data_IF_460223547376
#
_entry.id   IF_460223547376
#
_cell.length_a   1.000
_cell.length_b   1.000
_cell.length_c   1.000
_cell.angle_alpha   90.00
_cell.angle_beta   90.00
_cell.angle_gamma   90.00
#
_symmetry.space_group_name_H-M   'P 1'
#
loop_
_entity.id
_entity.type
_entity.pdbx_description
1 polymer ?
#
# COMPACT_ATOMS: atom_id res chain seq x y z
N UNK A 1 5.81 -0.35 9.58
CA UNK A 1 6.73 -0.81 7.82
C UNK A 1 6.34 0.58 7.29
N UNK A 2 5.82 0.52 6.53
CA UNK A 2 5.69 1.29 5.54
C UNK A 2 5.88 3.19 5.72
N UNK A 3 4.99 3.50 7.18
CA UNK A 3 5.42 4.61 7.09
C UNK A 3 6.99 4.68 7.89
N UNK A 4 7.77 3.86 8.63
CA UNK A 4 9.29 3.89 8.86
C UNK A 4 9.97 4.23 7.61
N UNK A 5 9.59 3.51 6.45
CA UNK A 5 10.25 3.76 5.11
C UNK A 5 10.13 4.83 4.63
N UNK A 6 9.12 5.88 5.16
CA UNK A 6 8.47 6.90 4.36
C UNK A 6 9.15 8.16 5.36
N UNK A 7 9.60 7.96 6.56
CA UNK A 7 9.78 8.59 7.91
C UNK A 7 8.72 9.48 7.66
N UNK A 8 7.73 8.75 7.75
CA UNK A 8 6.13 9.35 8.46
C UNK A 8 5.52 8.97 9.71
N UNK A 9 6.59 7.66 10.27
CA UNK A 9 6.74 7.14 12.03
C UNK A 9 8.09 7.11 12.11
N UNK A 10 8.92 7.70 13.18
CA UNK A 10 9.67 7.47 13.76
C UNK A 10 9.30 6.79 14.87
N UNK A 11 9.78 5.23 15.25
CA UNK A 11 9.14 4.65 16.54
C UNK A 11 10.05 4.92 17.59
N UNK A 12 9.94 4.41 18.47
CA UNK A 12 10.85 4.48 19.94
C UNK A 12 10.66 3.32 19.98
N UNK A 13 11.92 3.10 21.30
CA UNK A 13 11.83 1.51 21.93
C UNK A 13 10.49 0.41 21.92
N UNK A 14 9.55 1.34 22.36
CA UNK A 14 8.33 0.85 22.71
C UNK A 14 7.99 0.11 21.06
N UNK A 15 7.65 1.17 20.30
CA UNK A 15 6.67 1.03 19.24
C UNK A 15 7.19 0.05 17.92
N UNK A 16 8.94 0.28 18.15
CA UNK A 16 9.49 -0.94 17.00
C UNK A 16 9.70 -2.31 17.67
N UNK A 17 9.60 -2.61 19.14
CA UNK A 17 9.29 -3.96 19.66
C UNK A 17 8.05 -4.48 19.46
N UNK A 18 6.95 -3.92 18.76
CA UNK A 18 5.73 -4.11 18.40
C UNK A 18 5.86 -4.55 17.06
N UNK A 19 6.56 -3.92 16.05
CA UNK A 19 7.00 -4.24 15.18
C UNK A 19 7.83 -5.10 14.79
N UNK A 20 8.70 -5.12 15.24
CA UNK A 20 9.86 -6.17 15.20
C UNK A 20 9.43 -7.97 15.49
N UNK A 21 8.41 -8.08 15.44
CA UNK A 21 7.71 -9.75 15.68
C UNK A 21 8.39 -10.17 14.81
N UNK A 22 9.26 -11.46 15.13
CA UNK A 22 9.38 -12.29 14.04
C UNK A 22 8.71 -12.87 13.03
N UNK A 23 7.50 -13.42 13.64
CA UNK A 23 6.45 -13.76 13.09
C UNK A 23 5.67 -12.63 12.08
N UNK A 24 5.97 -10.92 12.05
CA UNK A 24 5.80 -10.08 11.04
C UNK A 24 6.71 -10.88 9.23
N UNK A 25 8.02 -10.93 9.73
CA UNK A 25 8.54 -10.87 8.89
C UNK A 25 8.85 -12.43 8.08
N UNK A 26 8.63 -13.20 8.58
CA UNK A 26 8.03 -14.56 8.39
C UNK A 26 6.93 -14.30 7.59
N UNK A 27 5.47 -13.90 7.84
CA UNK A 27 4.58 -13.73 7.10
C UNK A 27 4.85 -12.63 5.60
N UNK A 28 5.97 -11.76 5.64
CA UNK A 28 6.25 -11.27 4.42
C UNK A 28 7.21 -11.91 3.27
N UNK A 29 8.02 -12.40 4.15
CA UNK A 29 8.65 -14.09 3.55
C UNK A 29 8.00 -14.60 2.42
N UNK A 30 6.85 -15.07 3.14
CA UNK A 30 5.69 -16.21 2.89
C UNK A 30 5.07 -15.48 2.05
N UNK A 31 4.72 -14.08 1.85
CA UNK A 31 4.02 -13.47 1.04
C UNK A 31 5.00 -12.71 -0.44
N UNK A 32 6.23 -12.90 -0.20
CA UNK A 32 7.26 -13.17 -1.61
C UNK A 32 6.80 -13.77 -2.09
N UNK A 33 7.26 -15.31 -1.08
CA UNK A 33 7.52 -16.47 -2.19
C UNK A 33 6.01 -16.74 -2.74
N UNK A 34 4.86 -16.42 -1.96
CA UNK A 34 3.58 -16.43 -3.16
C UNK A 34 3.61 -15.50 -4.05
N UNK A 35 4.36 -14.61 -4.29
CA UNK A 35 4.44 -13.44 -5.25
C UNK A 35 5.09 -14.44 -6.54
N UNK A 36 6.27 -14.27 -5.84
CA UNK A 36 6.98 -15.32 -6.97
C UNK A 36 6.61 -16.62 -7.51
N UNK A 37 6.03 -17.03 -6.89
CA UNK A 37 5.36 -18.35 -7.71
C UNK A 37 4.23 -17.81 -8.49
N UNK A 38 3.58 -17.25 -8.01
CA UNK A 38 2.26 -16.84 -9.03
C UNK A 38 2.28 -15.78 -9.69
N UNK A 39 3.43 -14.91 -9.96
CA UNK A 39 4.00 -13.23 -10.59
C UNK A 39 4.78 -14.07 -11.84
N UNK A 40 4.65 -13.98 -12.71
CA UNK A 40 5.77 -13.88 -14.36
C UNK A 40 6.44 -12.78 -14.01
N UNK A 41 7.54 -12.49 -14.95
CA UNK A 41 8.15 -11.29 -15.11
C UNK A 41 7.51 -9.76 -15.98
N UNK A 42 6.20 -10.99 -16.55
CA UNK A 42 5.43 -9.25 -17.28
C UNK A 42 4.07 -9.30 -16.01
N UNK A 43 4.19 -9.81 -14.82
CA UNK A 43 3.93 -9.28 -13.81
C UNK A 43 4.34 -8.17 -13.37
N UNK A 44 3.84 -6.72 -13.10
CA UNK A 44 4.79 -5.50 -12.97
C UNK A 44 3.80 -4.88 -12.17
N UNK A 45 4.23 -3.88 -11.12
CA UNK A 45 4.27 -2.80 -10.24
C UNK A 45 4.50 -1.62 -10.81
N UNK A 46 3.67 -0.72 -11.33
CA UNK A 46 3.60 0.78 -11.46
C UNK A 46 3.67 1.55 -10.56
N UNK A 47 5.02 2.42 -10.23
CA UNK A 47 5.07 3.15 -8.96
C UNK A 47 6.19 4.53 -9.34
N UNK A 48 5.48 5.31 -9.33
CA UNK A 48 5.65 7.12 -9.64
C UNK A 48 6.36 6.92 -11.02
N UNK A 49 5.64 6.29 -11.97
CA UNK A 49 5.94 5.85 -13.77
C UNK A 49 6.99 5.10 -13.71
N UNK A 50 7.81 4.18 -12.91
CA UNK A 50 8.95 3.22 -13.11
C UNK A 50 8.06 1.69 -12.93
N UNK A 51 8.31 1.08 -13.91
CA UNK A 51 8.00 -0.73 -13.31
C UNK A 51 9.04 -1.34 -12.18
N UNK A 52 8.62 -1.95 -11.56
CA UNK A 52 8.49 -2.60 -10.45
C UNK A 52 8.74 -4.10 -11.00
N UNK A 53 9.43 -4.86 -10.10
CA UNK A 53 8.55 -6.68 -10.29
C UNK A 53 7.06 -6.57 -9.29
N UNK A 54 6.49 -7.86 -9.15
CA UNK A 54 5.42 -7.70 -8.52
C UNK A 54 5.56 -8.12 -7.16
N UNK A 55 6.82 -8.17 -6.43
CA UNK A 55 6.96 -8.06 -5.16
C UNK A 55 7.83 -6.78 -4.59
N UNK A 56 7.30 -6.01 -5.64
CA UNK A 56 7.93 -4.38 -5.04
C UNK A 56 7.86 -4.11 -3.76
N UNK A 57 6.71 -4.27 -3.20
CA UNK A 57 6.20 -3.74 -1.96
C UNK A 57 6.32 -4.02 -0.80
N UNK A 58 6.84 -5.70 -1.26
CA UNK A 58 6.92 -6.65 0.04
C UNK A 58 8.37 -6.77 -0.33
N UNK A 59 9.28 -6.58 -0.60
CA UNK A 59 10.24 -6.32 -0.93
C UNK A 59 10.83 -5.08 -0.03
N UNK A 60 10.11 -3.41 -0.59
CA UNK A 60 10.64 -2.76 0.62
C UNK A 60 10.50 -3.08 1.70
N UNK A 61 9.11 -3.41 2.03
CA UNK A 61 9.06 -4.25 3.78
C UNK A 61 9.87 -5.06 5.01
N UNK A 62 10.12 -6.24 3.37
CA UNK A 62 10.87 -6.44 4.16
C UNK A 62 12.76 -5.63 4.70
N UNK A 63 13.14 -5.25 3.11
CA UNK A 63 14.26 -4.25 3.35
C UNK A 63 14.23 -3.42 4.55
N UNK A 64 12.80 -3.10 4.95
CA UNK A 64 12.61 -2.14 6.15
C UNK A 64 12.80 -2.38 7.38
N UNK A 65 11.77 -3.61 7.64
CA UNK A 65 12.17 -4.67 8.95
C UNK A 65 13.50 -4.81 8.86
N UNK A 66 14.28 -5.28 8.33
CA UNK A 66 15.24 -5.47 8.18
C UNK A 66 16.72 -4.55 9.12
N UNK A 67 16.42 -3.49 8.30
CA UNK A 67 17.36 -2.37 8.87
C UNK A 67 16.46 -1.70 9.95
N UNK A 68 15.10 -1.26 10.18
CA UNK A 68 14.50 -1.20 11.58
C UNK A 68 14.62 -2.02 12.60
N UNK A 69 14.44 -3.03 12.81
CA UNK A 69 14.37 -4.15 13.94
C UNK A 69 15.85 -4.53 13.74
N UNK A 70 16.84 -3.99 13.62
CA UNK A 70 18.29 -4.21 13.40
C UNK A 70 19.01 -4.14 15.12
N UNK A 71 18.79 -4.93 15.91
CA UNK A 71 19.25 -5.05 17.18
C UNK A 71 20.89 -5.18 17.34
N UNK A 72 21.46 -4.20 18.40
CA UNK A 72 22.82 -4.22 19.23
C UNK A 72 23.45 -5.89 18.69
N UNK A 73 24.81 -5.78 18.72
CA UNK A 73 25.16 -7.58 18.85
C UNK A 73 25.00 -8.47 20.27
N UNK A 74 24.18 -7.69 21.61
CA UNK A 74 23.79 -8.21 22.47
C UNK A 74 22.32 -8.47 22.05
N UNK A 75 21.81 -8.04 21.08
CA UNK A 75 20.05 -8.51 20.93
C UNK A 75 19.16 -8.17 22.17
N UNK A 76 19.91 -7.03 22.99
CA UNK A 76 19.44 -5.89 23.79
C UNK A 76 18.47 -4.98 23.59
N UNK A 77 18.80 -4.12 22.93
CA UNK A 77 18.43 -2.79 21.94
C UNK A 77 18.06 -2.73 20.52
N UNK A 78 17.52 -2.13 20.42
CA UNK A 78 17.12 -1.68 18.76
C UNK A 78 17.56 -0.71 18.41
N UNK A 79 18.72 -0.81 17.19
CA UNK A 79 19.58 0.52 16.82
C UNK A 79 18.93 1.80 16.07
N UNK A 80 17.56 1.50 15.29
CA UNK A 80 17.22 2.19 14.71
C UNK A 80 16.44 3.71 15.76
N UNK A 81 16.15 3.77 16.79
CA UNK A 81 15.84 5.00 17.54
C UNK A 81 17.17 5.60 17.72
N UNK A 82 17.98 5.42 18.45
CA UNK A 82 19.03 6.10 18.16
C UNK A 82 19.82 6.44 16.88
N UNK A 83 19.76 5.44 15.81
CA UNK A 83 20.05 5.99 14.51
C UNK A 83 19.56 7.08 14.32
N UNK A 84 18.30 7.43 14.26
CA UNK A 84 17.73 8.56 13.90
C UNK A 84 17.92 9.61 14.63
N UNK A 85 17.63 9.35 15.96
CA UNK A 85 18.39 10.75 17.04
C UNK A 85 19.71 11.24 16.27
N UNK A 86 20.50 10.22 16.28
CA UNK A 86 22.37 10.71 15.90
C UNK A 86 22.21 11.23 14.97
N UNK A 87 21.49 10.52 14.17
CA UNK A 87 21.32 11.45 12.41
C UNK A 87 20.94 12.61 12.26
N UNK A 88 19.65 12.59 13.04
CA UNK A 88 19.25 14.25 12.91
C UNK A 88 19.64 15.09 13.73
N UNK A 89 20.61 15.24 14.93
CA UNK A 89 20.92 15.79 15.28
C UNK A 89 23.06 16.07 15.58
N UNK A 90 23.47 15.42 14.01
CA UNK A 90 24.64 15.47 13.23
C UNK A 90 25.83 14.81 14.49
N UNK A 91 25.61 13.98 15.01
CA UNK A 91 26.49 14.02 16.36
C UNK A 91 26.93 12.72 15.53
N UNK A 92 27.84 13.83 14.94
CA UNK A 92 29.45 12.75 14.42
C UNK A 92 30.02 11.86 15.18
N UNK A 93 30.18 12.01 17.03
CA UNK A 93 30.77 11.19 17.33
C UNK A 93 30.49 9.85 17.46
N UNK A 94 29.16 9.76 17.28
CA UNK A 94 27.86 8.21 17.38
C UNK A 94 28.22 7.73 15.75
N UNK A 95 28.78 8.23 14.65
CA UNK A 95 28.86 7.89 13.37
C UNK A 95 29.32 6.34 13.05
N UNK A 96 30.37 6.50 14.06
CA UNK A 96 31.03 4.76 14.10
C UNK A 96 30.64 3.61 15.49
N UNK A 97 29.18 3.99 15.73
CA UNK A 97 28.37 3.38 16.58
C UNK A 97 28.34 1.96 15.97
N UNK A 98 28.56 1.33 16.60
CA UNK A 98 27.87 -0.39 16.10
C UNK A 98 26.42 -0.57 14.98
N UNK A 99 25.37 0.34 16.11
CA UNK A 99 24.03 0.49 15.66
C UNK A 99 24.04 1.79 14.45
N UNK A 100 24.89 2.76 14.18
CA UNK A 100 24.60 3.76 13.64
C UNK A 100 25.10 2.74 12.03
N UNK A 101 25.85 2.28 12.43
CA UNK A 101 26.91 1.40 11.08
C UNK A 101 25.96 0.51 10.62
N UNK A 102 25.60 -0.50 11.56
CA UNK A 102 24.73 -1.48 11.14
C UNK A 102 23.51 -1.12 10.20
N UNK A 103 22.61 0.19 10.57
CA UNK A 103 21.68 0.71 9.59
C UNK A 103 21.84 1.18 8.89
N UNK A 104 22.74 1.98 8.60
CA UNK A 104 23.40 2.21 7.40
C UNK A 104 23.89 1.34 6.19
N UNK A 105 24.68 0.57 6.89
CA UNK A 105 24.49 -0.91 6.11
C UNK A 105 23.70 -1.33 5.41
N UNK A 106 22.58 -1.69 6.16
CA UNK A 106 21.74 -2.44 5.63
C UNK A 106 20.84 -1.36 4.52
N UNK A 107 20.41 -0.20 4.73
CA UNK A 107 20.26 0.36 4.05
C UNK A 107 20.62 0.38 2.62
N UNK A 108 22.01 1.19 3.00
CA UNK A 108 22.81 1.29 1.35
C UNK A 108 22.99 -0.32 0.97
N UNK A 109 22.80 -1.41 1.60
CA UNK A 109 22.93 -2.99 0.79
C UNK A 109 21.57 -3.44 0.03
N UNK A 110 20.94 -2.06 -0.18
CA UNK A 110 19.58 -2.57 -0.96
C UNK A 110 19.02 -1.01 -2.08
N UNK A 111 18.39 -1.13 -2.82
CA UNK A 111 18.13 -0.42 -4.00
C UNK A 111 17.14 0.33 -3.31
N UNK A 112 16.21 0.49 -2.31
CA UNK A 112 15.02 0.98 -1.92
C UNK A 112 16.06 1.67 -0.84
N UNK A 113 17.14 1.71 0.03
CA UNK A 113 17.90 2.43 0.85
C UNK A 113 19.14 3.15 0.32
N UNK A 114 19.44 2.78 -1.08
CA UNK A 114 20.77 3.26 -1.42
C UNK A 114 20.37 5.32 -1.53
N UNK A 115 21.78 5.36 -1.39
CA UNK A 115 21.97 7.32 -1.24
C UNK A 115 23.27 7.21 -1.42
N UNK A 116 23.47 7.88 -2.32
CA UNK A 116 24.93 8.13 -3.07
C UNK A 116 25.48 9.37 -2.06
N UNK A 117 24.71 10.17 -1.40
CA UNK A 117 25.56 11.03 -0.53
C UNK A 117 25.92 10.58 1.54
N UNK A 118 25.03 9.38 1.24
CA UNK A 118 25.27 8.49 2.68
C UNK A 118 26.30 7.51 2.20
N UNK A 119 26.20 6.98 1.31
CA UNK A 119 27.28 6.14 0.48
C UNK A 119 28.76 6.63 1.15
N UNK A 120 29.07 7.64 0.25
CA UNK A 120 30.70 9.12 0.75
C UNK A 120 30.37 9.09 2.20
N UNK A 121 29.75 9.47 2.38
CA UNK A 121 29.65 9.78 4.22
C UNK A 121 30.38 8.46 4.82
N UNK A 122 29.23 7.36 4.64
CA UNK A 122 29.74 5.73 5.43
C UNK A 122 31.08 5.31 4.86
N UNK A 123 31.18 5.61 3.80
CA UNK A 123 32.90 5.38 2.96
C UNK A 123 33.94 6.44 3.27
N UNK A 124 33.33 7.50 3.69
CA UNK A 124 34.62 8.39 4.24
C UNK A 124 35.15 8.01 6.08
N UNK A 125 34.48 7.21 6.74
CA UNK A 125 34.54 6.92 7.93
C UNK A 125 35.02 5.66 7.85
N UNK A 126 36.79 5.69 7.43
CA UNK A 126 37.76 4.56 7.25
C UNK A 126 37.95 3.55 8.63
N UNK A 127 37.51 4.42 9.71
CA UNK A 127 38.30 4.20 11.28
C UNK A 127 37.45 3.08 11.64
N UNK A 128 35.96 3.23 11.22
CA UNK A 128 35.32 1.77 11.73
C UNK A 128 34.73 1.19 10.83
N UNK A 129 34.66 1.89 9.11
CA UNK A 129 34.49 0.65 8.18
C UNK A 129 35.26 0.23 7.45
N UNK A 130 37.04 0.00 7.61
CA UNK A 130 37.76 -0.49 6.95
C UNK A 130 37.33 -2.20 6.96
N UNK A 131 36.97 -2.63 8.00
CA UNK A 131 36.91 -4.02 8.20
C UNK A 131 35.64 -4.74 7.39
N UNK A 132 36.49 -6.03 6.43
CA UNK A 132 35.30 -6.58 5.23
C UNK A 132 33.90 -6.89 5.73
N UNK A 133 33.50 -7.03 7.03
CA UNK A 133 32.27 -7.26 7.62
C UNK A 133 31.36 -5.80 7.62
N UNK A 134 31.96 -4.81 7.60
CA UNK A 134 31.41 -3.25 6.77
C UNK A 134 31.43 -3.07 5.86
N UNK A 135 32.13 -3.46 4.40
CA UNK A 135 31.98 -3.43 3.04
C UNK A 135 30.41 -3.30 2.51
N UNK A 136 29.97 -2.19 1.44
CA UNK A 136 29.34 -1.98 0.78
C UNK A 136 29.41 -2.05 -0.44
N UNK A 137 28.76 -2.18 -1.45
CA UNK A 137 28.76 -2.26 -3.04
C UNK A 137 27.54 -1.49 -3.02
N UNK A 138 27.33 -1.28 -4.36
CA UNK A 138 25.51 -0.60 -4.78
C UNK A 138 24.89 -1.73 -5.38
N UNK A 139 23.85 -1.50 -5.12
CA UNK A 139 23.21 -2.64 -5.60
C UNK A 139 22.89 -2.48 -6.97
N UNK A 140 22.45 -3.99 -7.55
CA UNK A 140 21.85 -4.33 -8.80
C UNK A 140 20.34 -3.42 -9.06
N UNK A 141 20.65 -3.04 -10.33
CA UNK A 141 19.37 -2.33 -10.77
C UNK A 141 17.61 -3.16 -10.39
N UNK A 142 17.21 -2.38 -9.91
CA UNK A 142 15.73 -3.53 -9.52
C UNK A 142 14.88 -2.53 -10.43
N UNK A 143 14.32 -1.38 -10.65
CA UNK A 143 13.69 -1.06 -11.66
C UNK A 143 13.93 -1.60 -12.66
N UNK A 144 12.31 -2.29 -13.24
CA UNK A 144 12.57 -2.76 -15.02
C UNK A 144 12.76 -1.98 -15.97
N UNK A 145 12.19 -0.52 -15.71
CA UNK A 145 12.38 0.53 -16.47
C UNK A 145 10.82 1.19 -16.64
N UNK A 146 10.64 1.83 -17.82
CA UNK A 146 9.76 3.08 -18.02
C UNK A 146 8.41 2.25 -18.62
N UNK A 147 7.08 2.37 -18.65
CA UNK A 147 6.20 1.91 -19.63
C UNK A 147 5.90 2.04 -20.84
N UNK A 148 6.83 3.29 -21.48
CA UNK A 148 7.36 3.51 -22.55
C UNK A 148 8.42 2.22 -23.51
N UNK A 149 8.84 1.31 -22.76
CA UNK A 149 10.25 0.60 -23.66
C UNK A 149 9.89 -0.66 -23.37
N UNK A 150 8.63 -0.74 -23.30
CA UNK A 150 8.01 -2.63 -23.09
C UNK A 150 7.32 -2.81 -24.73
N UNK A 151 7.76 -3.80 -25.36
CA UNK A 151 7.10 -4.68 -26.56
C UNK A 151 5.35 -4.69 -26.06
N UNK A 152 4.43 -4.07 -27.11
CA UNK A 152 2.96 -4.43 -27.15
C UNK A 152 2.88 -6.10 -26.56
N UNK A 153 2.00 -6.85 -25.88
CA UNK A 153 1.95 -8.16 -25.58
C UNK A 153 0.02 -9.13 -26.04
N UNK A 154 -0.14 -9.97 -26.36
CA UNK A 154 -1.06 -10.33 -26.52
C UNK A 154 -1.49 -10.81 -24.97
N UNK A 155 -3.28 -10.79 -25.02
CA UNK A 155 -3.76 -11.22 -24.05
C UNK A 155 -4.28 -12.62 -23.89
N UNK A 156 -4.29 -13.79 -23.26
CA UNK A 156 -4.98 -14.94 -23.21
C UNK A 156 -4.84 -15.15 -21.55
N UNK A 157 -5.94 -15.57 -20.99
CA UNK A 157 -6.26 -15.80 -19.78
C UNK A 157 -7.55 -16.84 -19.90
N UNK A 158 -7.86 -17.96 -18.85
CA UNK A 158 -9.04 -18.42 -19.03
C UNK A 158 -8.91 -19.31 -17.31
N UNK A 159 -9.76 -18.51 -16.48
CA UNK A 159 -9.73 -18.97 -15.04
C UNK A 159 -10.97 -19.41 -14.35
N UNK A 160 -11.46 -20.48 -13.83
CA UNK A 160 -12.91 -20.50 -13.61
C UNK A 160 -13.32 -20.92 -12.45
N UNK A 161 -12.70 -19.46 -11.63
CA UNK A 161 -13.58 -19.10 -9.96
C UNK A 161 -13.95 -18.26 -10.32
N UNK A 162 -15.05 -18.03 -9.89
CA UNK A 162 -15.68 -16.60 -9.57
C UNK A 162 -15.69 -15.65 -8.56
N UNK A 163 -13.99 -14.79 -8.41
CA UNK A 163 -13.83 -14.15 -7.33
C UNK A 163 -14.33 -12.72 -8.47
N UNK A 164 -15.52 -11.82 -8.01
CA UNK A 164 -15.95 -10.76 -9.24
C UNK A 164 -14.82 -10.10 -9.53
N UNK A 165 -15.06 -10.50 -10.32
CA UNK A 165 -13.39 -9.72 -11.52
C UNK A 165 -14.09 -8.45 -11.57
N UNK A 166 -13.01 -7.21 -10.72
CA UNK A 166 -12.77 -5.83 -11.27
C UNK A 166 -12.82 -5.76 -12.92
N UNK A 167 -14.20 -5.55 -13.52
CA UNK A 167 -14.08 -5.51 -14.65
C UNK A 167 -15.32 -4.31 -15.35
N UNK A 168 -14.81 -3.92 -16.74
CA UNK A 168 -15.73 -3.18 -16.89
C UNK A 168 -16.84 -2.79 -17.48
N UNK A 169 -18.35 -2.45 -16.67
CA UNK A 169 -19.27 -2.74 -17.00
C UNK A 169 -20.22 -1.79 -17.74
N UNK A 170 -19.49 -0.36 -18.00
CA UNK A 170 -20.02 0.86 -18.56
C UNK A 170 -19.10 1.58 -19.21
N UNK A 171 -19.05 2.88 -19.93
CA UNK A 171 -17.88 3.60 -19.90
C UNK A 171 -18.80 4.90 -19.84
N UNK A 172 -18.24 6.00 -19.22
CA UNK A 172 -18.85 7.15 -18.51
C UNK A 172 -17.73 8.52 -19.43
N UNK A 173 -18.63 9.60 -19.52
CA UNK A 173 -17.44 10.30 -20.18
C UNK A 173 -17.65 11.43 -19.01
N UNK A 174 -16.36 11.90 -18.65
CA UNK A 174 -16.31 13.08 -17.81
C UNK A 174 -17.02 14.47 -17.79
N UNK A 175 -17.78 14.89 -17.26
CA UNK A 175 -18.28 16.08 -17.38
C UNK A 175 -17.46 17.23 -17.02
N UNK A 176 -18.18 18.33 -17.33
CA UNK A 176 -17.73 19.63 -16.51
C UNK A 176 -17.71 19.41 -15.19
N UNK A 177 -16.70 19.73 -14.40
CA UNK A 177 -16.88 19.71 -12.77
C UNK A 177 -16.85 17.90 -11.85
N UNK A 178 -16.78 17.60 -12.53
CA UNK A 178 -16.62 15.68 -12.42
C UNK A 178 -15.47 16.10 -11.66
N UNK A 179 -15.79 15.05 -10.66
CA UNK A 179 -13.87 14.06 -9.90
C UNK A 179 -14.49 12.53 -10.18
N UNK A 180 -13.18 11.80 -9.39
CA UNK A 180 -13.68 10.31 -9.23
C UNK A 180 -14.47 10.38 -8.26
N UNK A 181 -14.84 11.61 -6.83
CA UNK A 181 -14.93 10.98 -5.75
C UNK A 181 -16.60 11.53 -5.93
N UNK A 182 -17.07 12.35 -6.75
CA UNK A 182 -18.43 13.25 -7.62
C UNK A 182 -18.93 11.61 -8.07
N UNK A 183 -17.99 10.91 -9.60
CA UNK A 183 -18.33 10.01 -10.35
C UNK A 183 -19.07 8.65 -9.32
N UNK A 184 -18.17 8.55 -8.40
CA UNK A 184 -18.29 7.09 -7.84
C UNK A 184 -19.28 7.39 -6.99
N UNK A 185 -19.55 8.35 -6.34
CA UNK A 185 -21.23 8.64 -5.57
C UNK A 185 -22.63 8.56 -6.21
N UNK A 186 -22.18 9.04 -7.65
CA UNK A 186 -22.93 9.09 -8.79
C UNK A 186 -23.64 8.02 -9.23
N UNK A 187 -22.17 7.28 -9.43
CA UNK A 187 -22.25 5.75 -10.59
C UNK A 187 -22.77 4.90 -9.30
N UNK A 188 -22.53 4.49 -7.82
CA UNK A 188 -22.79 3.54 -7.28
C UNK A 188 -21.80 3.15 -7.37
N UNK A 189 -20.51 3.36 -7.10
CA UNK A 189 -18.76 2.72 -7.19
C UNK A 189 -18.53 2.85 -6.08
N UNK A 190 -17.11 2.15 -5.73
CA UNK A 190 -16.19 2.02 -4.89
C UNK A 190 -15.57 3.02 -5.70
N UNK A 191 -14.19 4.53 -5.09
CA UNK A 191 -13.72 5.10 -5.74
C UNK A 191 -12.53 4.26 -5.54
N UNK A 192 -12.37 3.50 -5.05
CA UNK A 192 -10.85 2.46 -5.02
C UNK A 192 -10.81 1.51 -6.59
N UNK A 193 -12.59 1.03 -6.65
CA UNK A 193 -12.61 0.36 -7.58
C UNK A 193 -12.66 1.25 -9.11
N UNK A 194 -13.07 2.57 -8.91
CA UNK A 194 -13.23 3.37 -10.16
C UNK A 194 -11.72 3.44 -10.53
N UNK A 195 -10.98 3.86 -9.70
CA UNK A 195 -9.16 4.19 -10.15
C UNK A 195 -8.58 3.16 -10.45
N UNK A 196 -9.05 1.69 -9.93
CA UNK A 196 -8.40 0.56 -10.27
C UNK A 196 -8.31 -0.03 -11.42
N UNK A 197 -9.88 0.22 -12.14
CA UNK A 197 -10.29 0.01 -13.53
C UNK A 197 -9.76 0.56 -14.44
N UNK A 198 -9.48 1.95 -13.71
CA UNK A 198 -8.92 3.09 -14.88
C UNK A 198 -7.28 3.31 -15.31
N UNK A 199 -7.03 2.88 -14.04
CA UNK A 199 -5.58 2.46 -13.59
C UNK A 199 -5.02 4.20 -13.14
N UNK A 200 -5.71 4.86 -12.18
CA UNK A 200 -5.93 6.26 -11.92
C UNK A 200 -5.02 6.07 -10.53
N UNK A 201 -4.21 7.45 -10.47
CA UNK A 201 -3.16 7.29 -9.21
C UNK A 201 -4.52 7.22 -8.12
N UNK A 202 -3.43 7.18 -7.03
CA UNK A 202 -3.55 6.97 -5.46
C UNK A 202 -5.00 8.67 -5.58
N UNK A 203 -5.57 8.92 -4.14
CA UNK A 203 -6.37 9.80 -3.65
C UNK A 203 -6.83 10.75 -4.86
N UNK A 204 -7.12 9.89 -6.07
CA UNK A 204 -7.81 10.69 -7.49
C UNK A 204 -6.79 11.75 -8.22
N UNK A 205 -5.50 11.93 -7.41
CA UNK A 205 -4.51 12.86 -8.08
C UNK A 205 -4.45 12.88 -10.03
N UNK A 206 -4.85 14.08 -10.11
CA UNK A 206 -4.71 13.78 -11.90
C UNK A 206 -5.55 13.27 -12.77
N UNK A 207 -6.94 13.88 -12.01
CA UNK A 207 -8.18 13.01 -12.43
C UNK A 207 -8.36 13.76 -13.52
N UNK A 208 -8.73 12.55 -15.03
CA UNK A 208 -8.54 13.10 -16.46
C UNK A 208 -9.55 14.08 -16.64
N UNK A 209 -9.43 15.30 -17.22
CA UNK A 209 -10.49 16.63 -17.81
C UNK A 209 -11.68 15.75 -18.29
N UNK A 210 -12.62 16.78 -18.19
CA UNK A 210 -13.93 16.84 -19.19
C UNK A 210 -13.78 16.37 -20.36
N UNK A 211 -14.62 15.49 -21.13
CA UNK A 211 -14.67 14.93 -22.57
C UNK A 211 -13.80 13.67 -22.68
N UNK A 212 -12.76 13.39 -21.22
CA UNK A 212 -11.92 11.85 -21.26
C UNK A 212 -13.24 10.64 -21.11
N UNK A 213 -12.65 9.51 -21.48
CA UNK A 213 -13.84 8.68 -21.37
C UNK A 213 -13.18 7.42 -20.33
N UNK A 214 -13.81 7.20 -19.19
CA UNK A 214 -13.45 6.04 -18.38
C UNK A 214 -14.36 5.17 -18.00
N UNK A 215 -14.25 4.29 -17.52
CA UNK A 215 -14.68 2.73 -17.56
C UNK A 215 -15.29 2.79 -16.10
N UNK A 216 -16.35 2.53 -15.83
CA UNK A 216 -17.12 2.49 -14.78
C UNK A 216 -17.62 0.68 -14.04
N UNK A 217 -16.89 0.66 -13.20
CA UNK A 217 -16.95 -0.68 -12.67
C UNK A 217 -18.28 -1.47 -12.11
N UNK A 218 -18.38 -2.99 -11.70
CA UNK A 218 -19.30 -3.16 -11.04
C UNK A 218 -19.85 -2.19 -9.85
N UNK A 219 -21.06 -2.05 -9.75
CA UNK A 219 -21.61 -0.99 -9.20
C UNK A 219 -22.47 -1.92 -7.64
N UNK A 220 -22.16 -1.32 -6.22
CA UNK A 220 -22.44 -1.68 -5.04
C UNK A 220 -23.68 -0.80 -4.76
N UNK A 221 -24.40 -0.71 -3.20
CA UNK A 221 -24.84 0.14 -2.38
C UNK A 221 -23.32 0.33 -1.67
N UNK A 222 -23.40 2.02 -1.63
CA UNK A 222 -22.28 2.81 -1.60
C UNK A 222 -22.26 3.51 -0.05
N UNK A 223 -21.32 4.24 0.81
CA UNK A 223 -21.49 5.20 1.98
C UNK A 223 -20.25 6.24 1.55
N UNK A 224 -20.48 7.50 1.77
CA UNK A 224 -19.33 8.38 1.06
C UNK A 224 -18.43 8.25 3.04
N UNK A 225 -17.35 8.08 3.09
CA UNK A 225 -16.81 8.30 4.67
C UNK A 225 -16.90 9.95 4.81
N UNK A 226 -16.82 10.11 6.13
CA UNK A 226 -17.53 11.18 6.95
C UNK A 226 -16.11 11.20 8.35
N UNK A 227 -16.09 12.52 9.14
CA UNK A 227 -14.86 12.63 9.47
C UNK A 227 -14.54 11.75 11.05
N UNK A 228 -16.01 11.12 11.59
CA UNK A 228 -16.00 10.95 12.82
C UNK A 228 -16.65 9.37 12.44
N UNK A 229 -16.55 8.55 11.02
CA UNK A 229 -17.06 7.40 10.83
C UNK A 229 -15.44 6.30 11.01
N UNK A 230 -16.48 5.36 11.60
CA UNK A 230 -15.63 3.87 11.70
C UNK A 230 -15.89 2.68 11.02
N UNK A 231 -15.25 1.79 10.61
CA UNK A 231 -16.45 0.58 9.92
C UNK A 231 -17.47 -0.12 10.81
N UNK A 232 -17.00 -0.32 12.14
CA UNK A 232 -18.43 -0.48 13.08
C UNK A 232 -19.43 0.14 12.87
N UNK A 233 -19.31 1.68 13.09
CA UNK A 233 -20.61 2.07 12.76
C UNK A 233 -20.93 2.16 11.25
N UNK A 234 -20.37 2.31 10.37
CA UNK A 234 -20.56 2.10 8.77
C UNK A 234 -21.48 0.61 9.02
N UNK A 235 -20.95 -0.48 8.88
CA UNK A 235 -21.15 -1.70 9.16
C UNK A 235 -22.53 -1.98 9.97
N UNK A 236 -22.62 -1.46 11.14
CA UNK A 236 -23.85 -1.39 11.58
C UNK A 236 -25.01 -0.85 10.94
N UNK A 237 -24.72 0.38 10.67
CA UNK A 237 -25.90 1.49 9.75
C UNK A 237 -25.96 0.48 8.61
N UNK A 238 -25.34 0.06 7.77
CA UNK A 238 -25.52 -0.34 6.66
C UNK A 238 -26.13 -2.18 6.79
N UNK A 239 -26.04 -3.06 8.08
CA UNK A 239 -26.46 -3.95 8.68
C UNK A 239 -26.01 -5.13 8.27
N UNK A 240 -24.52 -5.03 8.36
CA UNK A 240 -23.74 -5.97 7.81
C UNK A 240 -21.98 -5.70 8.62
N UNK A 241 -21.75 -7.16 8.82
CA UNK A 241 -20.37 -7.05 9.48
C UNK A 241 -19.43 -6.67 9.21
N UNK A 242 -18.21 -6.05 10.28
CA UNK A 242 -17.16 -5.10 9.51
C UNK A 242 -16.08 -5.92 8.50
N UNK A 243 -16.28 -7.40 9.02
CA UNK A 243 -15.36 -8.16 7.64
C UNK A 243 -15.91 -8.55 6.62
N UNK A 244 -17.77 -8.17 5.96
CA UNK A 244 -17.76 -8.01 5.44
C UNK A 244 -17.78 -6.60 4.87
N UNK A 245 -17.79 -5.55 5.04
CA UNK A 245 -17.48 -4.02 4.53
C UNK A 245 -16.39 -4.34 4.13
N UNK A 246 -14.85 -4.48 5.11
CA UNK A 246 -13.75 -5.15 4.20
C UNK A 246 -13.50 -6.11 3.00
N UNK A 247 -14.38 -6.90 3.05
CA UNK A 247 -14.21 -7.83 2.06
C UNK A 247 -14.26 -6.91 0.63
N UNK A 248 -15.20 -6.37 0.55
CA UNK A 248 -16.12 -5.64 -0.41
C UNK A 248 -14.90 -4.23 -0.85
N UNK A 249 -14.09 -3.97 0.36
CA UNK A 249 -13.23 -2.13 0.17
C UNK A 249 -12.16 -2.79 0.44
N UNK A 250 -11.19 -4.04 -0.62
CA UNK A 250 -9.64 -4.08 -0.58
C UNK A 250 -8.93 -3.06 -0.03
N UNK A 251 -9.10 -2.14 0.12
CA UNK A 251 -8.16 -0.55 0.29
C UNK A 251 -8.29 -0.27 2.04
N UNK A 252 -9.54 -0.60 2.51
CA UNK A 252 -9.49 -0.39 4.36
C UNK A 252 -8.78 -1.66 4.72
N UNK A 253 -7.95 -1.86 5.94
CA UNK A 253 -6.95 -2.38 6.48
C UNK A 253 -7.80 -3.11 7.56
N UNK A 254 -7.42 -4.29 7.88
CA UNK A 254 -7.86 -4.96 8.61
C UNK A 254 -8.73 -4.65 9.73
N UNK A 255 -7.74 -3.70 10.41
CA UNK A 255 -7.99 -2.92 11.89
C UNK A 255 -8.62 -1.43 11.79
N UNK A 256 -9.34 -1.40 10.47
CA UNK A 256 -10.23 -0.10 10.00
C UNK A 256 -9.55 1.14 10.74
N UNK A 257 -8.01 0.93 10.52
CA UNK A 257 -7.26 2.44 11.01
C UNK A 257 -7.15 3.34 10.26
N UNK A 258 -7.11 3.61 8.51
CA UNK A 258 -7.23 4.08 7.76
C UNK A 258 -8.20 4.51 6.97
N UNK A 259 -9.65 4.50 8.01
CA UNK A 259 -10.65 5.61 7.38
C UNK A 259 -10.57 6.72 7.27
N UNK A 260 -10.06 7.82 8.52
CA UNK A 260 -9.42 9.07 8.35
C UNK A 260 -8.72 9.39 7.49
N UNK A 261 -7.86 8.59 6.40
CA UNK A 261 -7.02 9.25 5.39
C UNK A 261 -8.05 9.22 3.65
N UNK A 262 -9.10 8.47 4.06
CA UNK A 262 -10.37 8.24 2.72
C UNK A 262 -11.40 9.30 3.26
N UNK A 263 -11.30 10.45 3.81
CA UNK A 263 -11.93 11.15 3.91
C UNK A 263 -12.69 11.66 2.43
N UNK A 264 -14.62 11.91 2.21
CA UNK A 264 -15.23 11.89 1.27
C UNK A 264 -15.35 10.56 -0.17
N UNK A 265 -14.06 9.53 0.39
CA UNK A 265 -14.03 8.43 -0.91
C UNK A 265 -15.81 7.72 -0.58
N UNK A 266 -15.89 6.87 -1.42
CA UNK A 266 -16.66 6.38 -1.71
C UNK A 266 -16.87 4.59 -1.31
N UNK A 267 -17.01 3.72 -0.68
CA UNK A 267 -17.02 2.97 -0.10
C UNK A 267 -18.25 1.80 -0.35
N UNK A 268 -17.88 0.36 -0.96
CA UNK A 268 -19.27 -0.33 -1.11
C UNK A 268 -19.74 -0.72 0.26
N UNK A 269 -21.14 -0.61 0.97
CA UNK A 269 -21.86 -1.31 2.11
C UNK A 269 -22.33 -2.22 1.56
N UNK A 270 -22.42 -2.86 0.75
CA UNK A 270 -22.46 -4.39 0.22
C UNK A 270 -22.09 -4.75 -0.74
N UNK A 271 -22.60 -6.55 -1.65
CA UNK A 271 -21.49 -6.85 -2.26
C UNK A 271 -21.80 -6.28 -3.65
N UNK A 272 -21.18 -6.16 -4.52
CA UNK A 272 -20.60 -5.79 -5.98
C UNK A 272 -21.84 -6.16 -6.79
N UNK A 273 -22.42 -5.59 -7.83
CA UNK A 273 -23.67 -6.10 -8.54
C UNK A 273 -24.65 -6.08 -7.60
N UNK A 274 -25.08 -5.81 -6.24
CA UNK A 274 -26.20 -6.04 -5.52
C UNK A 274 -27.14 -4.73 -5.47
N UNK A 275 -27.08 -3.58 -6.58
CA UNK A 275 -27.79 -2.46 -6.65
C UNK A 275 -29.66 -2.92 -6.29
N UNK A 276 -29.83 -3.08 -5.69
CA UNK A 276 -31.48 -3.48 -5.23
C UNK A 276 -32.12 -2.36 -5.76
N UNK A 277 -32.83 -2.86 -7.28
CA UNK A 277 -34.03 -1.96 -7.60
C UNK A 277 -34.71 -1.93 -6.87
N UNK A 278 -35.39 -0.26 -6.38
CA UNK A 278 -36.31 0.35 -5.57
C UNK A 278 -37.51 -0.16 -6.68
N UNK A 279 -38.09 -1.29 -6.52
CA UNK A 279 -39.53 -1.48 -6.67
C UNK A 279 -40.19 -1.24 -5.15
N UNK A 280 -40.64 -0.31 -4.73
CA UNK A 280 -41.53 -0.26 -3.80
C UNK A 280 -42.83 -1.12 -4.24
N UNK A 281 -43.15 -2.51 -3.42
CA UNK A 281 -44.02 -2.86 -2.83
C UNK A 281 -44.34 -3.80 -1.70
N UNK A 282 -44.90 -2.79 -0.81
CA UNK A 282 -44.84 -3.65 0.53
C UNK A 282 -46.00 -4.55 0.64
N UNK A 283 -45.57 -5.63 0.90
CA UNK A 283 -46.41 -6.37 1.24
C UNK A 283 -47.40 -6.14 2.85
N UNK A 284 -48.75 -5.86 2.39
CA UNK A 284 -49.77 -5.32 4.26
C UNK A 284 -49.63 -6.44 4.55
N UNK A 285 -49.67 -6.21 6.30
CA UNK A 285 -49.88 -6.77 7.41
C UNK A 285 -51.04 -7.00 7.81
N UNK A 286 -51.34 -8.24 8.02
CA UNK A 286 -52.84 -8.36 8.22
C UNK A 286 -53.42 -8.44 9.59
N UNK A 287 -54.32 -7.02 9.48
CA UNK A 287 -55.05 -6.92 10.93
C UNK A 287 -55.45 -8.20 11.72
N UNK A 288 -55.13 -8.81 12.92
CA UNK A 288 -55.82 -9.40 13.73
C UNK A 288 -57.01 -8.86 14.65
N UNK A 289 -58.02 -9.35 13.98
CA UNK A 289 -59.28 -9.41 15.30
C UNK A 289 -59.35 -10.24 16.77
#
# INVERSE_FOLDING_TARGET
>A
LLAIFRGDLLPNETDIGISCDPDCRLSLLDLQAVQQAACSSNDTILESGTLYPATYFTDLLLHTFDYACLQNAAGTEYCFPQYIEWNQNEEEEEYCNECNLGVWKSRLSSPFGWDDALFDLYTSLTACTAAPSWAVTSPSQYALGYPGDMPTMPSTTTSSRPRPTLSCQSNYTIQASDWCKSISRVKQVSTYNLMRVNLLPSYCNFFPGPGTTICIPETCRVHSVGPLDTCEKIANKAGVTTQQLISWNPNINPECSNLYDMLDFVICVGPLGSVATTTASYPDVPTAM
#
